data_IF_381402416672
#
_entry.id   IF_381402416672
#
_cell.length_a   1.000
_cell.length_b   1.000
_cell.length_c   1.000
_cell.angle_alpha   90.00
_cell.angle_beta   90.00
_cell.angle_gamma   90.00
#
_symmetry.space_group_name_H-M   'P 1'
#
loop_
_entity.id
_entity.type
_entity.pdbx_description
1 polymer ?
#
# COMPACT_ATOMS: atom_id res chain seq x y z
N UNK A 1 36.10 35.46 -24.66
CA UNK A 1 36.05 33.94 -24.05
C UNK A 1 34.55 33.37 -24.77
N UNK A 2 34.24 32.89 -25.45
CA UNK A 2 33.29 32.27 -26.12
C UNK A 2 32.44 31.21 -24.78
N UNK A 3 31.18 31.93 -24.80
CA UNK A 3 30.48 31.18 -23.38
C UNK A 3 30.01 30.15 -24.78
N UNK A 4 29.88 28.82 -24.27
CA UNK A 4 29.40 27.66 -24.62
C UNK A 4 28.15 27.94 -24.79
N UNK A 5 27.17 27.56 -26.03
CA UNK A 5 25.76 27.99 -25.82
C UNK A 5 25.97 26.41 -25.37
N UNK A 6 24.66 25.97 -24.47
CA UNK A 6 24.10 25.06 -23.40
C UNK A 6 23.30 24.73 -24.60
N UNK A 7 23.28 23.74 -25.33
CA UNK A 7 22.29 22.83 -26.53
C UNK A 7 21.48 22.89 -26.02
N UNK A 8 20.23 23.97 -27.01
CA UNK A 8 18.71 23.85 -26.39
C UNK A 8 18.55 22.33 -26.69
N UNK A 9 17.84 21.34 -25.49
CA UNK A 9 17.73 20.10 -25.13
C UNK A 9 16.13 20.66 -25.67
N UNK A 10 15.96 19.70 -27.12
CA UNK A 10 14.33 19.30 -26.67
C UNK A 10 13.44 18.68 -25.73
N UNK A 11 12.81 19.80 -25.11
CA UNK A 11 12.18 19.44 -23.86
C UNK A 11 11.56 17.99 -23.69
N UNK A 12 11.18 17.41 -24.81
CA UNK A 12 11.32 16.03 -24.87
C UNK A 12 11.95 15.28 -24.18
N UNK A 13 12.81 14.86 -24.82
CA UNK A 13 14.45 14.55 -24.40
C UNK A 13 14.68 14.73 -23.15
N UNK A 14 14.13 15.89 -22.75
CA UNK A 14 14.87 16.70 -21.44
C UNK A 14 14.27 16.09 -20.01
N UNK A 15 12.62 15.58 -20.79
CA UNK A 15 12.03 15.37 -19.75
C UNK A 15 11.97 13.88 -19.78
N UNK A 16 12.41 13.20 -20.59
CA UNK A 16 12.50 11.67 -20.91
C UNK A 16 14.14 11.26 -19.98
N UNK A 17 14.59 12.25 -19.96
CA UNK A 17 16.35 11.97 -19.25
C UNK A 17 15.75 12.35 -17.70
N UNK A 18 15.05 13.30 -17.21
CA UNK A 18 14.70 13.18 -15.91
C UNK A 18 14.00 12.33 -15.73
N UNK A 19 13.24 11.45 -16.24
CA UNK A 19 12.10 10.11 -15.74
C UNK A 19 13.62 9.04 -15.31
N UNK A 20 14.51 8.97 -16.53
CA UNK A 20 15.36 7.72 -16.28
C UNK A 20 16.16 8.17 -15.39
N UNK A 21 16.81 9.54 -14.75
CA UNK A 21 17.39 9.86 -13.67
C UNK A 21 16.74 9.57 -12.25
N UNK A 22 15.78 9.96 -12.12
CA UNK A 22 14.87 9.46 -11.16
C UNK A 22 14.47 7.68 -11.36
N UNK A 23 14.25 7.32 -12.03
CA UNK A 23 14.43 5.65 -12.07
C UNK A 23 16.14 4.97 -11.36
N UNK A 24 17.04 5.75 -11.96
CA UNK A 24 18.38 5.37 -11.49
C UNK A 24 18.70 5.82 -10.49
N UNK A 25 18.09 6.66 -9.76
CA UNK A 25 17.96 7.32 -8.53
C UNK A 25 17.15 5.77 -7.07
N UNK A 26 16.54 5.64 -7.78
CA UNK A 26 14.93 4.99 -6.80
C UNK A 26 16.26 3.35 -6.90
N UNK A 27 17.27 3.03 -8.01
CA UNK A 27 17.33 1.89 -8.17
C UNK A 27 18.14 1.43 -7.30
N UNK A 28 19.38 2.34 -7.34
CA UNK A 28 20.35 2.90 -6.39
C UNK A 28 20.21 3.29 -5.14
N UNK A 29 18.94 3.38 -4.39
CA UNK A 29 18.58 3.55 -3.83
C UNK A 29 18.26 1.86 -2.91
N UNK A 30 17.83 1.14 -3.87
CA UNK A 30 17.27 -0.56 -3.36
C UNK A 30 19.06 -1.46 -3.84
N UNK A 31 19.84 -0.84 -4.58
CA UNK A 31 20.95 -1.46 -4.53
C UNK A 31 21.75 -1.17 -2.83
N UNK A 32 21.87 0.71 -2.39
CA UNK A 32 22.59 0.65 -1.41
C UNK A 32 21.75 0.59 0.22
N UNK A 33 20.49 0.27 -0.03
CA UNK A 33 19.62 0.21 1.05
C UNK A 33 18.71 -0.81 0.81
N UNK A 34 18.65 -2.28 0.89
CA UNK A 34 18.58 -3.69 0.65
C UNK A 34 18.12 -4.05 1.81
N UNK A 35 17.21 -4.86 2.14
CA UNK A 35 16.96 -5.79 3.84
C UNK A 35 16.91 -7.50 2.84
N UNK A 36 17.66 -8.04 3.64
CA UNK A 36 17.61 -9.98 3.68
C UNK A 36 16.56 -9.83 5.13
N UNK A 37 15.19 -10.64 4.93
CA UNK A 37 14.67 -11.18 5.75
C UNK A 37 15.13 -12.32 6.75
N UNK A 38 15.75 -12.37 6.40
CA UNK A 38 16.39 -13.85 7.30
C UNK A 38 17.90 -13.25 7.99
N UNK A 39 18.40 -11.80 6.87
CA UNK A 39 19.58 -11.65 8.17
C UNK A 39 19.54 -10.47 9.02
N UNK A 40 18.57 -9.55 8.63
CA UNK A 40 17.73 -8.70 9.16
C UNK A 40 16.69 -8.75 10.06
N UNK A 41 16.22 -9.80 10.51
CA UNK A 41 15.33 -9.80 11.34
C UNK A 41 15.89 -11.25 12.39
N UNK A 42 16.05 -10.67 13.48
CA UNK A 42 16.70 -11.99 14.57
C UNK A 42 15.41 -12.73 14.88
N UNK A 43 14.95 -13.59 14.02
CA UNK A 43 13.56 -14.41 14.06
C UNK A 43 14.04 -15.41 14.93
N UNK A 44 15.29 -15.82 15.71
CA UNK A 44 15.12 -16.68 16.86
C UNK A 44 15.44 -16.44 18.42
N UNK A 45 15.43 -15.12 17.71
CA UNK A 45 15.79 -14.13 19.54
C UNK A 45 14.11 -14.58 20.19
N UNK A 46 14.33 -14.80 21.60
CA UNK A 46 13.18 -15.29 22.57
C UNK A 46 12.36 -14.33 22.84
N UNK A 47 12.03 -12.99 22.45
CA UNK A 47 11.34 -11.99 22.17
C UNK A 47 10.31 -12.08 21.45
N UNK A 48 10.86 -13.06 20.43
CA UNK A 48 9.65 -12.44 18.98
C UNK A 48 9.30 -14.19 19.19
N UNK A 49 8.99 -14.95 20.04
CA UNK A 49 8.61 -15.93 20.33
C UNK A 49 6.44 -15.72 20.43
N UNK A 50 5.93 -16.01 19.70
CA UNK A 50 4.43 -15.29 19.47
C UNK A 50 3.80 -15.80 21.49
N UNK A 51 4.14 -16.31 21.85
CA UNK A 51 3.57 -16.29 23.10
C UNK A 51 4.78 -15.75 24.35
N UNK A 52 5.69 -14.97 23.90
CA UNK A 52 6.30 -13.49 24.52
C UNK A 52 5.85 -12.52 24.53
N UNK A 53 5.73 -12.06 25.94
CA UNK A 53 4.84 -10.78 26.09
C UNK A 53 3.30 -10.58 25.02
N UNK A 54 2.52 -11.40 25.42
CA UNK A 54 1.38 -11.64 24.34
C UNK A 54 1.06 -10.20 24.66
N UNK A 55 0.46 -9.86 25.85
CA UNK A 55 -0.39 -8.00 25.40
C UNK A 55 0.46 -7.61 24.88
N UNK A 56 1.56 -7.62 24.08
CA UNK A 56 1.86 -6.79 23.01
C UNK A 56 1.15 -7.31 21.67
N UNK A 57 0.10 -8.02 21.57
CA UNK A 57 -0.70 -8.53 20.36
C UNK A 57 -2.01 -7.82 20.44
N UNK A 58 -2.02 -7.00 21.65
CA UNK A 58 -3.36 -5.63 21.92
C UNK A 58 -3.21 -5.31 20.46
N UNK A 59 -4.52 -4.93 19.75
CA UNK A 59 -4.53 -3.48 18.81
C UNK A 59 -4.34 -2.58 19.14
N UNK A 60 -3.02 -1.92 18.24
CA UNK A 60 -2.53 -0.66 18.74
C UNK A 60 -4.12 0.20 18.87
N UNK A 61 -4.24 1.69 19.12
CA UNK A 61 -5.38 2.49 19.28
C UNK A 61 -4.78 3.60 17.80
N UNK A 62 -3.60 3.69 17.19
CA UNK A 62 -2.99 4.52 16.54
C UNK A 62 -2.99 4.06 15.03
N UNK A 63 -2.95 2.74 14.65
CA UNK A 63 -3.03 1.87 13.71
C UNK A 63 -4.35 1.23 13.19
N UNK A 64 -4.95 0.89 14.31
CA UNK A 64 -6.35 -0.02 14.16
C UNK A 64 -7.41 0.64 14.36
N UNK A 65 -8.53 0.63 13.36
CA UNK A 65 -9.73 0.91 13.77
C UNK A 65 -10.41 0.42 14.93
N UNK A 66 -10.34 -1.31 15.04
CA UNK A 66 -11.02 -2.06 16.17
C UNK A 66 -10.68 -1.48 17.42
N UNK A 67 -9.06 -1.68 17.21
CA UNK A 67 -8.19 -1.34 18.28
C UNK A 67 -8.81 0.43 18.79
N UNK A 68 -9.23 1.16 18.57
CA UNK A 68 -9.96 2.24 18.65
C UNK A 68 -11.39 2.27 19.55
N UNK A 69 -12.62 1.12 19.39
CA UNK A 69 -13.44 0.85 19.02
C UNK A 69 -13.89 0.66 20.95
N UNK A 70 -14.81 1.05 21.26
CA UNK A 70 -15.07 0.74 22.64
C UNK A 70 -15.88 -0.45 22.90
N UNK A 71 -16.36 -1.19 22.01
CA UNK A 71 -16.84 -2.99 22.05
C UNK A 71 -15.37 -3.24 22.14
N UNK A 72 -14.16 -3.62 21.63
CA UNK A 72 -12.92 -3.78 21.84
C UNK A 72 -12.55 -3.60 23.05
N UNK A 73 -12.58 -2.24 23.42
CA UNK A 73 -11.85 -1.85 24.86
C UNK A 73 -12.40 -2.49 26.07
N UNK A 74 -13.71 -2.73 25.93
CA UNK A 74 -14.41 -3.70 26.99
C UNK A 74 -14.28 -5.32 27.03
N UNK A 75 -13.44 -5.40 26.23
CA UNK A 75 -13.15 -7.50 26.02
C UNK A 75 -12.15 -7.34 27.06
N UNK A 76 -12.25 -8.64 27.87
CA UNK A 76 -10.94 -9.09 28.31
C UNK A 76 -9.82 -9.66 27.54
N UNK A 77 -8.67 -8.70 28.26
CA UNK A 77 -7.11 -9.30 28.12
C UNK A 77 -7.00 -10.34 26.75
N UNK A 78 -7.34 -11.22 27.34
CA UNK A 78 -7.53 -12.61 26.53
C UNK A 78 -8.03 -12.76 25.23
N UNK A 79 -9.21 -11.91 25.03
CA UNK A 79 -9.94 -11.55 24.42
C UNK A 79 -9.47 -11.06 23.20
N UNK A 80 -8.78 -9.31 23.25
CA UNK A 80 -8.08 -8.54 23.08
C UNK A 80 -6.68 -9.51 22.33
N UNK A 81 -5.84 -10.50 22.66
CA UNK A 81 -4.77 -10.86 22.73
C UNK A 81 -5.01 -11.66 20.99
N UNK A 82 -6.28 -12.37 21.22
CA UNK A 82 -6.54 -13.69 20.83
C UNK A 82 -7.08 -12.68 19.20
N UNK A 83 -8.08 -11.61 18.81
CA UNK A 83 -8.47 -10.89 17.84
C UNK A 83 -7.27 -10.57 17.45
N UNK A 84 -5.95 -9.56 18.10
CA UNK A 84 -4.74 -9.19 17.88
C UNK A 84 -4.41 -10.20 17.00
N UNK A 85 -3.52 -11.34 17.69
CA UNK A 85 -2.81 -12.39 16.68
C UNK A 85 -3.63 -12.40 15.60
N UNK A 86 -4.80 -12.86 15.33
CA UNK A 86 -5.40 -13.87 14.74
C UNK A 86 -5.40 -12.48 13.07
N UNK A 87 -5.64 -11.13 13.47
CA UNK A 87 -5.75 -9.81 12.52
C UNK A 87 -4.62 -9.48 11.84
N UNK A 88 -3.22 -9.72 12.83
CA UNK A 88 -2.15 -9.59 12.30
C UNK A 88 -1.95 -10.51 11.64
N UNK A 89 -1.82 -12.23 12.16
CA UNK A 89 -1.51 -12.47 10.83
C UNK A 89 -2.29 -12.58 9.55
N UNK A 90 -3.87 -12.33 9.34
CA UNK A 90 -4.40 -12.11 8.19
C UNK A 90 -3.89 -10.89 7.24
N UNK A 91 -3.69 -9.47 8.03
CA UNK A 91 -2.50 -9.03 7.38
C UNK A 91 -1.57 -9.10 6.48
N UNK A 92 -0.79 -9.70 7.45
CA UNK A 92 0.71 -10.09 6.69
C UNK A 92 0.19 -10.97 5.68
N UNK A 93 -0.73 -11.99 5.79
CA UNK A 93 -1.19 -12.91 4.58
C UNK A 93 -1.95 -12.14 3.87
N UNK A 94 -2.47 -11.32 4.13
CA UNK A 94 -3.07 -10.21 2.75
C UNK A 94 -1.58 -9.64 1.97
N UNK A 95 -1.09 -9.02 2.55
CA UNK A 95 0.26 -8.40 1.93
C UNK A 95 1.19 -9.86 1.17
N UNK A 96 1.47 -10.80 1.87
CA UNK A 96 2.05 -11.28 0.78
C UNK A 96 1.30 -11.97 -0.31
N UNK A 97 -0.27 -12.16 -0.49
CA UNK A 97 -0.95 -12.50 -1.45
C UNK A 97 -0.96 -11.34 -2.64
N UNK A 98 -1.34 -10.26 -1.96
CA UNK A 98 -0.67 -8.85 -2.48
C UNK A 98 0.31 -8.97 -3.54
N UNK A 99 1.69 -9.11 -3.18
CA UNK A 99 2.95 -8.61 -3.74
C UNK A 99 2.95 -9.81 -4.77
N UNK A 100 2.59 -11.25 -4.43
CA UNK A 100 2.34 -12.51 -5.27
C UNK A 100 2.08 -11.72 -7.01
N UNK A 101 0.74 -11.06 -6.47
CA UNK A 101 -0.27 -10.36 -7.84
C UNK A 101 1.09 -9.58 -8.25
N UNK A 102 1.65 -8.36 -7.51
CA UNK A 102 2.14 -7.31 -8.53
C UNK A 102 3.55 -8.49 -8.77
N UNK A 103 4.20 -9.06 -8.19
CA UNK A 103 5.51 -9.49 -8.91
C UNK A 103 4.83 -10.58 -9.84
N UNK A 104 3.99 -10.96 -9.96
CA UNK A 104 3.53 -11.39 -11.48
C UNK A 104 2.88 -10.77 -12.63
N UNK A 105 2.25 -9.65 -12.12
CA UNK A 105 2.59 -8.10 -13.12
C UNK A 105 3.72 -7.56 -14.01
N UNK A 106 4.69 -7.49 -12.68
CA UNK A 106 5.52 -6.46 -13.27
C UNK A 106 6.47 -7.72 -14.11
N UNK A 107 7.19 -8.86 -13.80
CA UNK A 107 7.67 -10.10 -14.61
C UNK A 107 6.57 -10.37 -15.75
N UNK A 108 5.33 -9.90 -16.35
CA UNK A 108 4.46 -9.87 -17.31
C UNK A 108 5.16 -8.54 -18.19
N UNK A 109 4.94 -7.40 -17.33
CA UNK A 109 5.60 -6.24 -17.86
C UNK A 109 6.66 -6.30 -18.77
N UNK A 110 7.77 -6.54 -17.67
CA UNK A 110 8.73 -6.83 -18.24
C UNK A 110 9.12 -7.64 -19.08
N UNK A 111 8.30 -8.44 -20.01
CA UNK A 111 8.87 -8.87 -21.13
C UNK A 111 8.14 -7.58 -22.72
N UNK A 112 7.86 -6.80 -22.02
CA UNK A 112 7.38 -5.43 -23.42
C UNK A 112 8.59 -4.09 -23.38
N UNK A 113 9.34 -4.62 -22.53
CA UNK A 113 10.24 -2.79 -22.00
C UNK A 113 12.06 -3.87 -23.35
N UNK A 114 12.04 -2.76 -24.14
CA UNK A 114 13.60 -2.82 -24.68
C UNK A 114 14.54 -3.01 -23.73
N UNK A 115 15.68 -3.46 -24.35
CA UNK A 115 17.25 -3.32 -23.83
C UNK A 115 17.30 -1.95 -23.30
N UNK A 116 18.56 -2.47 -21.63
CA UNK A 116 18.73 -1.08 -20.72
C UNK A 116 17.38 0.31 -20.38
N UNK A 117 16.40 -0.51 -20.48
CA UNK A 117 15.10 0.15 -20.07
C UNK A 117 15.25 0.59 -18.50
N UNK A 118 15.62 1.76 -17.68
CA UNK A 118 15.63 1.65 -16.54
C UNK A 118 13.83 1.43 -16.21
N UNK A 119 13.22 1.47 -16.46
CA UNK A 119 11.85 0.50 -16.17
C UNK A 119 12.17 -0.90 -15.54
N UNK A 120 12.65 -1.46 -16.28
CA UNK A 120 13.18 -2.50 -16.52
C UNK A 120 14.00 -3.16 -15.18
N UNK A 121 14.95 -2.06 -15.28
CA UNK A 121 15.83 -2.14 -14.02
C UNK A 121 15.17 -1.87 -12.97
N UNK A 122 14.25 -0.81 -12.58
CA UNK A 122 13.58 -0.95 -11.18
C UNK A 122 12.43 -1.67 -10.74
N UNK A 123 11.81 -2.07 -11.80
CA UNK A 123 10.92 -3.23 -11.63
C UNK A 123 11.32 -4.44 -11.16
N UNK A 124 12.72 -4.57 -11.85
CA UNK A 124 13.17 -5.80 -10.92
C UNK A 124 13.88 -6.02 -9.47
N UNK A 125 14.10 -4.58 -9.35
CA UNK A 125 14.42 -4.32 -7.95
C UNK A 125 13.38 -3.95 -7.15
N UNK A 126 12.12 -3.89 -7.17
CA UNK A 126 10.99 -3.78 -6.67
C UNK A 126 10.87 -5.53 -6.36
N UNK A 127 10.45 -6.18 -7.37
CA UNK A 127 10.40 -7.31 -7.40
C UNK A 127 11.34 -8.43 -6.70
N UNK A 128 12.44 -8.42 -6.23
CA UNK A 128 13.27 -8.73 -5.66
C UNK A 128 13.01 -8.07 -4.06
N UNK A 129 12.57 -7.08 -3.95
CA UNK A 129 12.32 -6.41 -2.45
C UNK A 129 10.93 -7.06 -2.18
N UNK A 130 10.14 -7.57 -3.42
CA UNK A 130 8.26 -7.95 -3.20
C UNK A 130 8.81 -9.35 -2.64
N UNK A 131 9.75 -10.21 -2.94
CA UNK A 131 10.03 -11.68 -2.70
C UNK A 131 10.69 -11.43 -1.43
N UNK A 132 11.53 -10.67 -0.68
CA UNK A 132 11.88 -10.48 0.13
C UNK A 132 10.64 -10.07 1.14
N UNK A 133 9.99 -9.13 1.15
CA UNK A 133 8.60 -9.09 1.82
C UNK A 133 7.46 -10.34 1.76
N UNK A 134 7.22 -10.97 1.10
CA UNK A 134 6.46 -12.39 0.76
C UNK A 134 7.11 -13.53 2.21
N UNK A 135 8.51 -13.92 1.78
CA UNK A 135 9.04 -14.47 2.82
C UNK A 135 8.72 -13.97 3.93
N UNK A 136 9.35 -12.33 4.49
CA UNK A 136 9.11 -12.01 5.71
C UNK A 136 7.48 -12.04 6.42
N UNK A 137 6.40 -12.00 5.55
CA UNK A 137 4.85 -12.03 6.06
C UNK A 137 4.67 -13.27 6.43
N UNK A 138 5.00 -14.26 5.39
CA UNK A 138 4.65 -15.69 5.70
C UNK A 138 5.22 -16.43 6.98
N UNK A 139 6.76 -15.69 7.38
CA UNK A 139 7.27 -16.14 8.50
C UNK A 139 6.74 -15.63 9.55
N UNK A 140 6.64 -14.33 9.75
CA UNK A 140 5.52 -13.88 11.48
C UNK A 140 4.21 -14.63 10.91
N UNK A 141 3.67 -15.12 9.55
CA UNK A 141 2.06 -15.71 9.81
C UNK A 141 2.82 -16.92 10.30
N UNK A 142 3.71 -17.95 10.29
CA UNK A 142 4.25 -19.22 10.35
C UNK A 142 4.16 -19.23 12.07
N UNK A 143 5.09 -18.14 12.72
CA UNK A 143 5.10 -18.21 14.24
C UNK A 143 3.99 -17.77 14.93
N UNK A 144 3.21 -16.60 14.39
CA UNK A 144 1.94 -16.46 14.86
C UNK A 144 1.10 -18.03 14.87
N UNK A 145 1.12 -18.97 14.08
CA UNK A 145 0.74 -19.93 14.16
C UNK A 145 -0.83 -20.17 14.31
N UNK A 146 -1.49 -19.00 13.61
CA UNK A 146 -2.88 -19.36 13.38
C UNK A 146 -3.08 -19.22 11.90
N UNK A 147 -4.24 -20.01 11.31
CA UNK A 147 -4.44 -20.43 10.13
C UNK A 147 -5.62 -19.11 9.23
N UNK A 148 -4.64 -18.57 8.73
CA UNK A 148 -6.09 -17.70 8.12
C UNK A 148 -6.12 -17.36 7.00
N UNK A 149 -7.40 -17.27 6.55
CA UNK A 149 -7.19 -16.63 5.09
C UNK A 149 -6.65 -16.15 4.11
N UNK A 150 -6.32 -15.25 4.55
CA UNK A 150 -6.04 -13.76 3.81
C UNK A 150 -6.73 -13.15 3.19
N UNK A 151 -6.27 -12.77 1.64
CA UNK A 151 -8.05 -12.00 0.70
C UNK A 151 -8.62 -12.96 0.55
N UNK A 152 -9.95 -12.14 1.00
CA UNK A 152 -11.27 -12.22 0.68
C UNK A 152 -11.95 -12.94 -0.73
N UNK A 153 -12.40 -13.90 -0.66
CA UNK A 153 -12.43 -14.90 -1.94
C UNK A 153 -12.46 -14.21 -3.58
N UNK A 154 -13.36 -12.79 -3.38
CA UNK A 154 -13.36 -12.09 -4.52
C UNK A 154 -12.11 -11.54 -5.03
N UNK A 155 -11.51 -10.72 -3.92
CA UNK A 155 -10.23 -10.25 -4.57
C UNK A 155 -8.96 -11.24 -4.64
N UNK A 156 -8.92 -12.14 -4.04
CA UNK A 156 -8.06 -13.32 -4.16
C UNK A 156 -8.13 -13.96 -6.06
N UNK A 157 -8.92 -13.53 -6.71
CA UNK A 157 -8.97 -13.50 -7.78
C UNK A 157 -8.47 -13.01 -8.82
N UNK A 158 -7.76 -11.60 -8.39
CA UNK A 158 -7.12 -10.62 -8.70
C UNK A 158 -5.96 -11.64 -9.31
N UNK A 159 -5.47 -12.84 -8.70
CA UNK A 159 -4.46 -13.39 -9.10
C UNK A 159 -4.02 -13.97 -10.70
N UNK A 160 -5.66 -13.91 -10.67
CA UNK A 160 -6.03 -14.40 -12.32
C UNK A 160 -5.81 -13.52 -13.50
N UNK A 161 -5.70 -12.14 -12.98
CA UNK A 161 -5.87 -10.90 -14.21
C UNK A 161 -4.22 -10.02 -13.78
N UNK A 162 -4.11 -10.28 -12.79
CA UNK A 162 -2.88 -9.08 -12.73
C UNK A 162 -1.95 -9.19 -13.63
N UNK A 163 -1.05 -10.49 -14.13
CA UNK A 163 -0.02 -10.55 -15.03
C UNK A 163 -1.14 -10.00 -16.34
N UNK A 164 -2.15 -10.48 -17.28
CA UNK A 164 -2.86 -9.88 -18.51
C UNK A 164 -3.02 -8.02 -18.10
N UNK A 165 -3.27 -7.80 -17.20
CA UNK A 165 -3.61 -6.02 -16.65
C UNK A 165 -2.19 -5.22 -17.00
N UNK A 166 -1.05 -5.97 -16.32
CA UNK A 166 0.14 -5.64 -16.16
C UNK A 166 0.39 -5.19 -17.73
N UNK A 167 0.52 -6.10 -18.52
CA UNK A 167 0.94 -6.45 -20.12
C UNK A 167 0.21 -5.87 -20.84
N UNK A 168 -1.45 -5.49 -20.82
CA UNK A 168 -2.02 -5.09 -21.56
C UNK A 168 -2.33 -3.11 -21.53
N UNK A 169 -2.78 -3.23 -19.97
CA UNK A 169 -2.85 -1.83 -19.54
C UNK A 169 -1.82 -1.50 -18.12
N UNK A 170 -0.59 -1.22 -18.68
CA UNK A 170 0.17 -0.37 -17.43
C UNK A 170 -0.08 0.27 -16.44
N UNK A 171 -0.83 1.18 -17.16
CA UNK A 171 -1.39 2.43 -16.54
C UNK A 171 -2.37 1.97 -15.77
N UNK A 172 -3.19 1.10 -15.36
CA UNK A 172 -4.30 0.18 -14.66
C UNK A 172 -3.79 -0.24 -13.58
N UNK A 173 -2.48 -0.92 -13.90
CA UNK A 173 -1.50 -2.28 -13.13
C UNK A 173 -1.15 -1.00 -12.12
N UNK A 174 -0.11 -0.14 -12.66
CA UNK A 174 0.19 0.87 -11.45
C UNK A 174 0.02 2.01 -10.70
N UNK A 175 -1.61 1.66 -11.13
CA UNK A 175 -2.62 2.25 -10.44
C UNK A 175 -2.89 1.63 -9.18
N UNK A 176 -3.07 0.56 -10.03
CA UNK A 176 -3.73 -0.73 -8.90
C UNK A 176 -2.30 -1.48 -7.99
N UNK A 177 -1.06 -0.96 -7.98
CA UNK A 177 -0.24 -0.72 -6.86
C UNK A 177 -0.56 0.05 -5.88
N UNK A 178 -0.45 1.46 -6.34
CA UNK A 178 -1.04 2.09 -5.45
C UNK A 178 -1.85 2.43 -4.24
N UNK A 179 -2.92 1.93 -4.88
CA UNK A 179 -4.25 1.05 -4.32
C UNK A 179 -4.00 0.31 -2.89
N UNK A 180 -2.88 -0.62 -3.28
CA UNK A 180 -2.37 -1.30 -2.28
C UNK A 180 -1.55 -1.17 -1.44
N UNK A 181 -0.33 -0.19 -1.48
CA UNK A 181 0.79 0.33 -1.02
C UNK A 181 -0.11 1.32 -0.02
N UNK A 182 -0.33 2.37 -0.64
CA UNK A 182 -0.99 3.40 0.24
C UNK A 182 -1.54 3.46 1.54
N UNK A 183 -2.36 2.59 1.51
CA UNK A 183 -3.15 2.50 3.09
C UNK A 183 -2.28 1.54 3.77
N UNK A 184 -1.55 0.43 3.24
CA UNK A 184 -0.95 -0.46 4.00
C UNK A 184 0.26 0.37 4.20
N UNK A 185 1.46 1.77 3.71
CA UNK A 185 2.27 2.43 4.38
C UNK A 185 1.72 3.53 5.55
N UNK A 186 0.51 3.86 5.05
CA UNK A 186 -0.37 4.53 6.18
C UNK A 186 -0.43 3.88 7.43
N UNK A 187 -0.72 3.16 7.64
CA UNK A 187 -1.11 2.55 8.55
C UNK A 187 0.23 1.67 9.58
N UNK A 188 1.04 1.37 8.65
CA UNK A 188 2.35 0.96 9.47
C UNK A 188 2.98 1.91 9.69
N UNK A 189 3.35 3.39 9.06
CA UNK A 189 3.52 4.28 9.44
C UNK A 189 2.74 5.18 10.91
N UNK A 190 1.81 4.81 10.69
CA UNK A 190 0.93 5.25 12.10
C UNK A 190 1.44 4.79 13.46
N UNK A 191 1.81 3.26 13.16
CA UNK A 191 1.95 2.52 14.29
C UNK A 191 3.32 2.52 14.70
N UNK A 192 4.03 3.06 14.05
CA UNK A 192 5.31 2.98 14.00
C UNK A 192 5.83 4.21 14.58
N UNK A 193 5.19 5.45 14.13
CA UNK A 193 5.23 6.53 14.95
C UNK A 193 4.51 7.25 16.19
N UNK A 194 3.06 6.10 16.33
CA UNK A 194 3.03 6.37 17.79
C UNK A 194 3.72 6.00 19.35
N UNK A 195 4.85 4.77 19.23
CA UNK A 195 5.30 4.62 20.11
C UNK A 195 4.70 3.81 20.97
N UNK A 196 3.37 3.26 20.75
CA UNK A 196 2.43 2.09 21.60
C UNK A 196 3.81 0.79 21.16
N UNK A 197 3.73 0.01 22.73
CA UNK A 197 3.91 -0.94 21.81
C UNK A 197 3.26 -2.21 21.40
N UNK A 198 4.06 -2.33 20.57
CA UNK A 198 4.05 -3.85 19.49
C UNK A 198 4.58 -4.89 19.69
N UNK A 199 4.20 -5.59 19.29
CA UNK A 199 5.01 -7.00 19.49
C UNK A 199 6.53 -7.42 18.92
N UNK A 200 7.47 -7.66 18.68
CA UNK A 200 8.71 -7.47 18.66
C UNK A 200 8.94 -8.01 16.69
N UNK A 201 7.97 -8.90 16.62
CA UNK A 201 7.99 -9.53 14.96
C UNK A 201 7.60 -8.13 14.49
N UNK A 202 6.00 -7.90 14.64
CA UNK A 202 5.44 -6.95 13.77
C UNK A 202 6.13 -5.87 13.64
N UNK A 203 6.98 -5.07 14.63
CA UNK A 203 8.01 -3.84 14.34
C UNK A 203 8.87 -4.13 13.21
N UNK A 204 9.46 -5.10 13.71
CA UNK A 204 10.82 -5.57 12.69
C UNK A 204 10.31 -5.50 11.16
N UNK A 205 9.00 -6.32 11.23
CA UNK A 205 8.64 -6.32 9.83
C UNK A 205 8.12 -5.41 9.12
N UNK A 206 7.14 -4.62 10.04
CA UNK A 206 7.12 -3.41 9.69
C UNK A 206 7.73 -2.07 9.48
N UNK A 207 8.85 -2.26 9.85
CA UNK A 207 9.92 -0.81 9.60
C UNK A 207 10.85 -1.17 8.72
N UNK A 208 11.28 -2.62 8.33
CA UNK A 208 12.14 -2.89 6.72
C UNK A 208 11.09 -2.46 5.82
N UNK A 209 9.23 -3.17 5.52
CA UNK A 209 8.20 -2.79 4.78
C UNK A 209 8.48 -1.69 4.36
N UNK A 210 8.25 -0.49 5.65
CA UNK A 210 7.79 0.70 5.16
C UNK A 210 9.03 1.25 4.85
N UNK A 211 10.02 1.12 4.95
CA UNK A 211 11.69 1.59 4.50
C UNK A 211 11.56 1.12 2.90
N UNK A 212 11.09 0.41 2.42
CA UNK A 212 11.58 -0.39 0.95
C UNK A 212 10.22 -0.01 0.13
N UNK A 213 9.06 0.09 0.09
CA UNK A 213 7.77 0.37 0.03
C UNK A 213 7.31 2.33 -0.55
N UNK A 214 8.42 3.17 0.38
CA UNK A 214 8.96 4.07 0.18
C UNK A 214 9.15 5.30 -1.42
N UNK A 215 9.53 3.29 -1.82
CA UNK A 215 10.83 3.64 -2.96
C UNK A 215 9.54 2.80 -4.39
N UNK A 216 8.66 1.82 -3.75
CA UNK A 216 7.63 1.13 -4.85
C UNK A 216 6.97 2.63 -4.77
N UNK A 217 5.93 3.36 -4.14
CA UNK A 217 5.01 4.12 -3.98
C UNK A 217 5.49 5.43 -4.66
N UNK A 218 6.95 5.53 -4.72
CA UNK A 218 7.66 6.67 -5.72
C UNK A 218 7.95 6.55 -7.26
N UNK A 219 8.10 5.24 -7.75
CA UNK A 219 8.15 4.89 -8.89
C UNK A 219 6.74 4.95 -9.45
N UNK A 220 5.93 4.08 -8.77
CA UNK A 220 4.40 3.99 -9.16
C UNK A 220 3.87 5.61 -9.61
N UNK A 221 4.08 6.40 -8.72
CA UNK A 221 3.91 7.73 -9.17
C UNK A 221 4.28 8.52 -10.32
N UNK A 222 5.95 8.57 -10.60
CA UNK A 222 6.52 8.99 -11.65
C UNK A 222 6.64 7.90 -12.83
N UNK A 223 5.76 6.86 -12.84
CA UNK A 223 5.48 5.92 -13.74
C UNK A 223 4.26 6.72 -14.10
N UNK A 224 3.32 6.99 -13.53
CA UNK A 224 2.22 7.18 -14.33
C UNK A 224 2.02 8.55 -14.38
N UNK A 225 2.72 9.70 -13.99
CA UNK A 225 3.00 10.73 -14.24
C UNK A 225 3.84 11.20 -15.70
N UNK A 226 4.82 9.91 -16.02
CA UNK A 226 5.48 10.10 -17.13
C UNK A 226 4.34 9.60 -18.26
N UNK A 227 3.76 8.37 -18.20
CA UNK A 227 2.65 7.63 -18.90
C UNK A 227 0.95 7.91 -19.26
N UNK A 228 0.74 8.62 -18.16
CA UNK A 228 -0.59 9.11 -18.34
C UNK A 228 -1.02 10.39 -19.50
N UNK A 229 0.18 11.66 -19.25
CA UNK A 229 0.19 12.38 -20.41
C UNK A 229 0.03 11.73 -21.72
N UNK A 230 0.98 11.37 -21.98
CA UNK A 230 1.03 10.72 -23.23
C UNK A 230 -0.32 9.96 -23.59
N UNK A 231 -0.93 9.36 -23.02
CA UNK A 231 -2.34 8.45 -23.38
C UNK A 231 -3.51 9.32 -24.02
N UNK A 232 -4.09 8.97 -24.91
CA UNK A 232 -5.43 10.00 -26.01
C UNK A 232 -6.23 9.79 -25.03
N UNK A 233 -7.27 10.75 -25.27
CA UNK A 233 -8.40 11.25 -24.70
C UNK A 233 -9.68 10.49 -24.36
N UNK A 234 -9.31 9.63 -24.69
CA UNK A 234 -10.34 8.52 -24.62
C UNK A 234 -9.91 7.68 -22.93
N UNK A 235 -8.79 6.93 -23.97
CA UNK A 235 -7.79 6.20 -22.16
C UNK A 235 -7.07 6.91 -21.12
N UNK A 236 -7.24 8.70 -21.14
CA UNK A 236 -7.31 8.90 -19.52
C UNK A 236 -8.67 9.53 -19.32
N UNK A 237 -9.28 9.06 -20.44
CA UNK A 237 -10.98 9.23 -19.94
C UNK A 237 -11.72 8.20 -19.20
N UNK A 238 -11.23 6.57 -19.71
CA UNK A 238 -10.82 5.57 -18.59
C UNK A 238 -10.29 5.44 -17.70
N UNK A 239 -9.34 6.01 -17.60
CA UNK A 239 -8.43 5.97 -16.43
C UNK A 239 -8.80 6.97 -15.00
N UNK A 240 -9.38 8.42 -16.08
CA UNK A 240 -10.41 9.05 -14.88
C UNK A 240 -11.48 8.55 -14.20
N UNK A 241 -12.09 7.15 -14.28
CA UNK A 241 -13.12 6.70 -13.85
C UNK A 241 -12.60 5.49 -13.16
N UNK A 242 -11.57 4.80 -14.08
CA UNK A 242 -11.18 3.77 -13.42
C UNK A 242 -10.62 4.00 -11.88
N UNK A 243 -9.33 5.17 -12.20
CA UNK A 243 -8.97 5.21 -10.70
C UNK A 243 -9.58 4.95 -8.88
N UNK A 244 -10.67 5.95 -9.20
CA UNK A 244 -11.10 5.51 -7.73
C UNK A 244 -11.94 4.81 -8.05
N UNK A 245 -12.24 4.10 -8.60
CA UNK A 245 -13.04 2.66 -8.14
C UNK A 245 -11.82 1.40 -8.02
N UNK A 246 -10.88 1.74 -8.37
CA UNK A 246 -9.39 0.53 -7.71
C UNK A 246 -9.32 0.58 -6.87
N UNK A 247 -8.64 2.16 -6.53
CA UNK A 247 -8.75 2.86 -4.91
C UNK A 247 -9.47 2.05 -4.08
N UNK A 248 -10.56 2.33 -4.52
CA UNK A 248 -12.10 1.96 -3.02
C UNK A 248 -12.14 0.20 -3.12
N UNK A 249 -11.56 -0.53 -4.39
CA UNK A 249 -11.72 -1.88 -4.39
C UNK A 249 -11.05 -2.46 -3.43
N UNK A 250 -9.43 -2.16 -4.21
CA UNK A 250 -8.64 -2.37 -3.13
C UNK A 250 -7.96 -1.98 -1.60
N UNK A 251 -7.96 -0.46 -1.47
CA UNK A 251 -8.20 -0.02 -0.19
C UNK A 251 -9.12 -0.67 0.44
N UNK A 252 -10.17 -0.91 -0.01
CA UNK A 252 -10.95 -1.47 1.08
C UNK A 252 -11.11 -2.95 1.52
N UNK A 253 -10.36 -3.66 0.60
CA UNK A 253 -9.86 -5.02 0.69
C UNK A 253 -9.28 -5.23 1.75
N UNK A 254 -7.76 -4.30 1.66
CA UNK A 254 -7.08 -4.10 2.84
C UNK A 254 -7.36 -3.64 4.02
N UNK A 255 -8.04 -2.44 3.71
CA UNK A 255 -8.54 -1.80 5.26
C UNK A 255 -10.09 -2.41 6.61
N UNK A 256 -10.31 -3.60 5.30
CA UNK A 256 -11.83 -4.26 5.72
C UNK A 256 -11.41 -5.49 6.18
N UNK A 257 -11.23 -5.74 7.32
CA UNK A 257 -11.30 -7.32 7.63
C UNK A 257 -11.96 -8.08 6.62
N UNK A 258 -11.98 -8.91 6.59
CA UNK A 258 -12.54 -10.29 5.67
C UNK A 258 -13.98 -11.08 6.54
N UNK A 259 -15.41 -11.28 5.64
CA UNK A 259 -16.27 -11.49 6.18
C UNK A 259 -16.20 -12.70 7.52
N UNK A 260 -15.16 -13.52 7.53
CA UNK A 260 -14.92 -14.47 8.20
C UNK A 260 -14.17 -14.41 9.41
N UNK A 261 -13.57 -13.56 9.90
CA UNK A 261 -13.07 -12.84 10.76
C UNK A 261 -13.82 -12.01 11.71
N UNK A 262 -15.03 -11.68 11.14
CA UNK A 262 -16.21 -11.08 11.98
C UNK A 262 -17.09 -11.76 12.49
N UNK A 263 -16.97 -13.33 12.10
CA UNK A 263 -17.91 -14.48 12.26
C UNK A 263 -16.88 -15.58 13.14
N UNK A 264 -15.69 -15.52 13.06
CA UNK A 264 -14.77 -15.97 14.06
C UNK A 264 -14.76 -15.44 15.31
N UNK A 265 -15.25 -14.34 15.60
CA UNK A 265 -14.78 -13.47 16.79
C UNK A 265 -16.35 -13.11 17.52
N UNK A 266 -17.04 -13.83 16.74
CA UNK A 266 -18.86 -13.32 17.33
C UNK A 266 -18.59 -11.58 17.27
N UNK A 267 -18.23 -10.91 16.21
CA UNK A 267 -18.25 -9.32 16.65
C UNK A 267 -19.73 -8.93 16.06
N UNK A 268 -20.01 -7.94 16.97
CA UNK A 268 -21.52 -7.86 16.35
C UNK A 268 -21.44 -7.25 15.22
N UNK A 269 -22.82 -6.87 14.55
CA UNK A 269 -22.44 -6.35 12.75
C UNK A 269 -22.34 -5.08 13.46
N UNK A 270 -23.28 -4.09 13.87
CA UNK A 270 -23.14 -3.20 14.49
C UNK A 270 -22.00 -2.03 14.80
N UNK A 271 -20.70 -2.90 15.11
CA UNK A 271 -19.42 -2.74 15.57
C UNK A 271 -18.86 -2.53 14.22
N UNK A 272 -18.74 -3.76 13.40
CA UNK A 272 -18.74 -3.59 11.96
C UNK A 272 -18.95 -2.07 10.29
N UNK A 273 -20.03 -2.06 11.15
CA UNK A 273 -20.91 -0.98 10.61
C UNK A 273 -19.83 0.12 10.83
N UNK A 274 -20.35 0.66 11.89
CA UNK A 274 -19.86 1.74 13.06
C UNK A 274 -18.11 2.31 12.80
N UNK A 275 -17.02 0.95 12.72
CA UNK A 275 -15.62 1.33 12.46
C UNK A 275 -15.38 1.76 11.02
N UNK A 276 -16.13 1.36 10.20
CA UNK A 276 -15.68 1.21 8.42
C UNK A 276 -16.98 1.93 7.85
N UNK A 277 -18.47 2.18 7.80
CA UNK A 277 -19.57 2.69 7.22
C UNK A 277 -19.90 3.56 7.61
N UNK A 278 -20.14 3.79 8.73
CA UNK A 278 -21.33 4.35 9.53
C UNK A 278 -20.94 5.78 10.56
N UNK A 279 -20.10 5.86 10.56
CA UNK A 279 -19.69 7.54 11.49
C UNK A 279 -19.10 8.16 10.17
N UNK A 280 -18.99 9.67 10.59
CA UNK A 280 -18.60 10.47 9.55
C UNK A 280 -16.90 9.84 9.43
N UNK A 281 -16.45 9.97 10.98
CA UNK A 281 -14.87 9.59 11.30
C UNK A 281 -14.44 8.28 10.31
N UNK A 282 -15.21 7.33 10.53
CA UNK A 282 -14.75 6.11 9.79
C UNK A 282 -14.89 6.52 8.24
N UNK A 283 -15.63 7.18 7.56
CA UNK A 283 -15.81 7.71 6.02
C UNK A 283 -14.71 8.39 6.15
N UNK A 284 -14.18 9.44 6.53
CA UNK A 284 -13.35 10.36 6.65
C UNK A 284 -11.30 9.13 6.35
N UNK A 285 -11.60 8.75 7.58
CA UNK A 285 -10.45 8.11 8.20
C UNK A 285 -9.97 6.45 6.55
N UNK A 286 -10.72 6.21 6.04
CA UNK A 286 -10.49 5.58 4.73
C UNK A 286 -10.61 6.22 3.62
N UNK A 287 -11.02 7.56 3.49
CA UNK A 287 -10.88 8.53 2.38
C UNK A 287 -9.14 9.74 2.66
N UNK A 288 -8.53 9.00 3.86
CA UNK A 288 -7.72 9.94 4.42
C UNK A 288 -6.59 9.21 3.58
N UNK A 289 -6.57 8.08 3.58
CA UNK A 289 -5.27 7.27 2.78
C UNK A 289 -5.00 7.38 1.23
N UNK A 290 -6.17 8.52 0.90
CA UNK A 290 -6.19 8.81 -0.70
C UNK A 290 -5.35 9.97 -1.25
N UNK A 291 -5.03 10.27 -0.08
CA UNK A 291 -4.52 12.29 -0.58
C UNK A 291 -3.53 12.46 -1.54
N UNK A 292 -2.36 11.66 -1.20
CA UNK A 292 -1.08 11.73 -2.34
C UNK A 292 -1.59 11.37 -3.84
N UNK A 293 -2.44 10.23 -3.90
CA UNK A 293 -3.10 9.76 -5.09
C UNK A 293 -4.06 10.62 -5.58
N UNK A 294 -4.70 11.28 -4.99
CA UNK A 294 -5.80 12.67 -5.46
C UNK A 294 -5.14 13.29 -6.10
N UNK A 295 -3.94 13.59 -5.27
CA UNK A 295 -2.89 14.81 -5.79
C UNK A 295 -2.49 14.82 -7.18
N UNK A 296 -1.76 13.38 -6.97
CA UNK A 296 -1.36 12.85 -8.43
C UNK A 296 -2.40 12.85 -9.68
N UNK A 297 -3.60 12.41 -9.47
CA UNK A 297 -4.64 12.46 -10.19
C UNK A 297 -5.44 13.78 -10.91
N UNK A 298 -5.09 14.57 -9.87
CA UNK A 298 -5.29 16.21 -10.05
C UNK A 298 -3.66 16.40 -11.41
N UNK A 299 -2.76 16.44 -11.38
CA UNK A 299 -1.11 16.54 -11.73
C UNK A 299 -1.48 15.90 -13.07
N UNK A 300 -1.70 14.94 -12.78
CA UNK A 300 -1.97 13.72 -14.64
C UNK A 300 -2.96 13.82 -15.35
N UNK A 301 -4.16 14.86 -14.60
CA UNK A 301 -5.03 15.33 -15.76
C UNK A 301 -6.23 14.94 -15.61
N UNK A 302 -6.40 13.40 -14.23
CA UNK A 302 -7.57 12.74 -14.47
C UNK A 302 -8.61 13.04 -13.92
N UNK A 303 -8.82 14.41 -13.43
CA UNK A 303 -9.55 15.15 -12.21
C UNK A 303 -10.72 16.14 -13.38
N UNK A 304 -11.47 15.21 -13.70
CA UNK A 304 -12.33 15.97 -14.59
C UNK A 304 -13.94 16.02 -14.20
N UNK A 305 -14.87 16.47 -14.31
CA UNK A 305 -15.90 16.69 -13.66
C UNK A 305 -17.06 14.97 -12.81
N UNK A 306 -16.80 14.20 -14.13
CA UNK A 306 -16.90 12.67 -14.07
C UNK A 306 -16.27 12.28 -13.32
N UNK A 307 -15.01 12.29 -12.94
CA UNK A 307 -14.42 11.46 -11.82
C UNK A 307 -14.61 12.12 -10.85
N UNK A 308 -14.25 13.58 -10.39
CA UNK A 308 -14.81 13.84 -9.03
C UNK A 308 -16.22 13.58 -8.42
N UNK A 309 -17.08 13.46 -9.47
CA UNK A 309 -18.72 12.51 -9.19
C UNK A 309 -18.31 11.20 -8.32
N UNK A 310 -17.44 10.54 -9.44
CA UNK A 310 -17.22 9.45 -8.81
C UNK A 310 -16.51 9.09 -7.54
N UNK A 311 -15.85 10.07 -7.32
CA UNK A 311 -14.94 10.00 -5.81
C UNK A 311 -15.61 10.36 -4.89
N UNK A 312 -16.65 10.96 -5.01
CA UNK A 312 -17.65 12.01 -4.28
C UNK A 312 -18.85 10.50 -3.39
N UNK A 313 -19.04 9.65 -5.04
CA UNK A 313 -19.82 8.59 -4.68
C UNK A 313 -19.46 7.36 -3.59
N UNK A 314 -18.37 7.18 -4.02
CA UNK A 314 -17.56 6.27 -3.96
C UNK A 314 -17.37 6.29 -2.08
N UNK A 315 -17.57 7.70 -1.50
CA UNK A 315 -16.96 8.82 -0.61
C UNK A 315 -15.63 8.47 -0.30
N UNK A 316 -14.61 8.69 -1.19
CA UNK A 316 -12.84 8.58 -0.98
C UNK A 316 -12.76 9.96 -1.99
N UNK A 317 -13.44 11.07 -2.29
CA UNK A 317 -13.02 12.18 -2.10
C UNK A 317 -12.92 12.99 -0.66
N UNK A 318 -11.97 14.21 -0.81
CA UNK A 318 -11.52 15.03 0.65
C UNK A 318 -9.93 15.39 0.54
N UNK A 319 -9.16 15.89 1.17
CA UNK A 319 -8.23 17.22 1.20
C UNK A 319 -7.16 15.95 -0.06
N UNK A 320 -6.44 16.99 -0.36
CA UNK A 320 -4.55 16.72 -1.49
C UNK A 320 -3.31 16.72 -0.25
N UNK A 321 -2.71 16.34 -0.38
CA UNK A 321 -1.31 16.53 -0.03
C UNK A 321 -0.65 17.72 -0.95
N UNK A 322 0.27 18.14 -0.01
CA UNK A 322 1.22 19.36 -0.65
C UNK A 322 2.38 18.80 -1.33
N UNK A 323 3.23 17.40 -0.60
CA UNK A 323 3.63 16.54 -0.81
C UNK A 323 4.04 15.00 -0.33
N UNK A 324 4.60 13.84 -0.83
CA UNK A 324 4.23 13.05 -0.64
C UNK A 324 4.49 12.43 0.87
N UNK A 325 3.58 11.85 1.06
CA UNK A 325 3.73 11.40 3.18
C UNK A 325 3.28 12.22 3.90
N UNK A 326 2.88 13.48 3.26
CA UNK A 326 2.71 14.66 4.32
C UNK A 326 1.78 14.08 5.20
N UNK A 327 2.10 14.36 6.58
CA UNK A 327 1.37 13.85 7.66
C UNK A 327 0.06 14.72 7.97
N UNK A 328 -0.94 13.57 8.58
CA UNK A 328 -2.43 13.98 8.41
C UNK A 328 -2.58 14.57 9.84
N UNK A 329 -2.25 16.14 9.48
CA UNK A 329 -2.72 17.23 10.46
C UNK A 329 -3.75 17.17 11.23
N UNK A 330 -3.65 16.35 12.41
CA UNK A 330 -5.73 16.32 13.13
C UNK A 330 -5.70 17.78 13.05
N UNK A 331 -6.94 18.56 12.09
CA UNK A 331 -7.33 19.72 12.69
C UNK A 331 -7.69 19.63 13.91
N UNK A 332 -7.14 20.27 15.21
CA UNK A 332 -7.66 20.35 16.64
C UNK A 332 -8.82 20.95 16.33
N UNK A 333 -10.37 20.32 16.76
CA UNK A 333 -10.96 20.60 16.64
C UNK A 333 -10.85 21.36 18.40
N UNK A 334 -11.10 23.04 18.07
CA UNK A 334 -10.91 24.12 19.06
C UNK A 334 -12.02 24.21 19.75
#
# INVERSE_FOLDING_TARGET
MSVAATPDVDPVVAQAQEYAQKLMLLSEGSVNKHFDPFEDIDWDNPDFAADAGEERWVLPVSGDALGRHPWYQALPLERKIAIGKYRQANVAKVGLQFESILISGMVTHNFGLPNGSPEFRYCSHEMIEEHNHTLMFQEMVNRIGIDVPGMGPLVSKFRYIGAPVAALFPNLFFMAVLAGEEPIDHIQKAILRSGEEVHPIMRGVMSIHVAEEARHISFAHEFLKNHVPEANAFNKFVLSIAMPIVMWILGRSIYTPPRSFWKEFDIPDYVRKELFYGTKEAKQGFSDFFGDVRTLAQDIGLMNPIAKSVWKLLRIDGHTTRYRSEPLRAVRAG
#
